data_IF_633292339618
#
_entry.id   IF_633292339618
#
_cell.length_a   1.000
_cell.length_b   1.000
_cell.length_c   1.000
_cell.angle_alpha   90.00
_cell.angle_beta   90.00
_cell.angle_gamma   90.00
#
_symmetry.space_group_name_H-M   'P 1'
#
loop_
_entity.id
_entity.type
_entity.pdbx_description
1 polymer ?
#
# COMPACT_ATOMS: atom_id res chain seq x y z
N UNK A 1 -4.57 -4.60 -71.89
CA UNK A 1 -3.61 -5.27 -71.07
C UNK A 1 -2.87 -4.12 -69.71
N UNK A 2 -3.42 -4.24 -68.58
CA UNK A 2 -2.60 -3.54 -67.54
C UNK A 2 -2.14 -2.26 -67.59
N UNK A 3 -2.35 -1.30 -66.88
CA UNK A 3 -2.10 -1.33 -64.88
C UNK A 3 -2.81 -0.50 -64.60
N UNK A 4 -3.84 -1.08 -63.44
CA UNK A 4 -3.82 -0.46 -62.27
C UNK A 4 -2.49 -0.20 -61.61
N UNK A 5 -2.30 1.34 -60.28
CA UNK A 5 -1.60 0.96 -58.85
C UNK A 5 -2.04 2.90 -58.51
N UNK A 6 -3.14 2.54 -58.04
CA UNK A 6 -3.10 2.58 -56.76
C UNK A 6 -2.10 3.57 -55.66
N UNK A 7 -2.91 5.32 -55.10
CA UNK A 7 -2.45 5.57 -54.03
C UNK A 7 -0.76 5.27 -53.24
N UNK A 8 -0.51 6.09 -52.85
CA UNK A 8 0.45 6.14 -51.82
C UNK A 8 0.00 6.99 -50.32
N UNK A 9 -0.27 6.22 -49.60
CA UNK A 9 -0.77 6.75 -48.34
C UNK A 9 0.63 7.05 -47.41
N UNK A 10 0.07 7.94 -47.08
CA UNK A 10 1.55 8.63 -46.44
C UNK A 10 0.55 7.93 -45.10
N UNK A 11 1.23 6.91 -44.49
CA UNK A 11 0.62 6.73 -43.26
C UNK A 11 1.67 7.29 -42.23
N UNK A 12 0.88 8.33 -41.30
CA UNK A 12 1.54 9.03 -40.59
C UNK A 12 1.78 8.13 -39.06
N UNK A 13 2.60 7.58 -38.40
CA UNK A 13 3.09 7.10 -37.45
C UNK A 13 3.13 7.62 -36.46
N UNK A 14 1.43 8.09 -35.46
CA UNK A 14 1.60 9.29 -34.68
C UNK A 14 2.51 8.17 -33.82
N UNK A 15 4.29 8.73 -33.55
CA UNK A 15 5.07 8.48 -32.29
C UNK A 15 3.71 8.45 -31.11
N UNK A 16 2.81 7.66 -30.29
CA UNK A 16 2.42 8.45 -29.13
C UNK A 16 4.06 8.02 -28.09
N UNK A 17 4.14 8.93 -26.96
CA UNK A 17 4.91 9.16 -26.14
C UNK A 17 4.11 8.35 -24.69
N UNK A 18 4.00 7.17 -25.23
CA UNK A 18 3.59 5.91 -23.93
C UNK A 18 4.69 6.23 -22.66
N UNK A 19 4.80 7.29 -22.10
CA UNK A 19 5.68 6.98 -20.81
C UNK A 19 5.00 5.70 -20.09
N UNK A 20 5.73 4.68 -20.11
CA UNK A 20 5.63 4.00 -19.54
C UNK A 20 6.16 4.29 -17.74
N UNK A 21 5.41 4.30 -17.02
CA UNK A 21 5.55 3.80 -15.48
C UNK A 21 6.74 2.77 -15.32
N UNK A 22 7.72 2.82 -15.08
CA UNK A 22 8.43 1.73 -14.73
C UNK A 22 7.81 0.97 -14.24
N UNK A 23 6.81 0.87 -12.96
CA UNK A 23 6.66 -0.08 -12.33
C UNK A 23 5.31 -0.62 -12.84
N UNK A 24 4.52 -1.61 -11.84
CA UNK A 24 3.54 -2.30 -11.46
C UNK A 24 2.71 -1.15 -11.57
N UNK A 25 1.28 -1.08 -11.87
CA UNK A 25 -0.18 -0.06 -11.48
C UNK A 25 -0.11 -0.03 -9.79
N UNK A 26 -0.42 0.79 -9.18
CA UNK A 26 -0.24 1.20 -8.08
C UNK A 26 -1.26 0.04 -7.24
N UNK A 27 -1.01 -0.48 -5.97
CA UNK A 27 -1.79 -1.44 -5.40
C UNK A 27 -3.18 -0.75 -4.69
N UNK A 28 -4.49 -1.42 -5.34
CA UNK A 28 -5.39 -0.68 -4.89
C UNK A 28 -5.68 -0.93 -3.35
N UNK A 29 -5.27 -0.43 -2.46
CA UNK A 29 -5.67 -0.52 -0.92
C UNK A 29 -7.60 -1.01 -0.81
N UNK A 30 -8.48 -0.36 -1.40
CA UNK A 30 -9.84 0.10 -1.25
C UNK A 30 -10.25 0.96 -0.06
N UNK A 31 -10.94 -0.29 1.29
CA UNK A 31 -11.29 0.50 2.31
C UNK A 31 -10.34 0.70 3.42
N UNK A 32 -9.01 -0.25 2.96
CA UNK A 32 -8.12 -0.34 3.94
C UNK A 32 -7.64 1.03 3.81
N UNK A 33 -7.56 1.87 2.72
CA UNK A 33 -6.72 2.82 2.61
C UNK A 33 -7.35 4.22 3.40
N UNK A 34 -8.32 4.12 4.05
CA UNK A 34 -9.09 5.46 5.01
C UNK A 34 -7.88 4.99 6.50
N UNK A 35 -7.29 4.24 6.44
CA UNK A 35 -6.69 4.03 7.82
C UNK A 35 -4.99 3.98 7.40
N UNK A 36 -4.11 4.86 8.73
CA UNK A 36 -2.89 4.76 8.26
C UNK A 36 -1.91 3.64 9.43
N UNK A 37 -3.13 2.39 9.98
CA UNK A 37 -2.65 1.91 10.40
C UNK A 37 -3.72 1.16 10.84
N UNK A 38 -3.68 -0.33 10.35
CA UNK A 38 -4.88 -1.30 10.00
C UNK A 38 -4.52 -2.56 10.85
N UNK A 39 -4.62 -3.27 11.74
CA UNK A 39 -4.08 -4.46 12.21
C UNK A 39 -5.68 -5.77 12.55
N UNK A 40 -4.86 -6.76 12.59
CA UNK A 40 -5.82 -7.89 12.75
C UNK A 40 -5.56 -8.49 14.39
N UNK A 41 -4.60 -8.32 15.29
CA UNK A 41 -4.55 -8.57 16.30
C UNK A 41 -4.06 -7.55 17.12
N UNK A 42 -3.86 -6.61 16.69
CA UNK A 42 -3.35 -5.64 18.05
C UNK A 42 -2.86 -4.57 17.37
N UNK A 43 -2.68 -3.16 17.99
CA UNK A 43 -1.80 -2.55 17.91
C UNK A 43 -1.47 -1.89 19.68
N UNK A 44 0.17 -1.58 19.57
CA UNK A 44 0.38 -1.08 20.81
C UNK A 44 1.39 -0.48 20.67
N UNK A 45 1.42 0.93 21.70
CA UNK A 45 2.14 2.00 21.94
C UNK A 45 3.16 1.74 23.12
N UNK A 46 4.63 2.61 23.10
CA UNK A 46 5.07 2.55 24.33
C UNK A 46 5.34 4.47 24.47
N UNK A 47 4.10 5.22 24.79
CA UNK A 47 3.72 6.44 24.94
C UNK A 47 4.96 7.42 24.99
N UNK A 48 5.20 8.49 24.21
CA UNK A 48 3.70 9.08 23.25
C UNK A 48 4.78 8.09 21.79
N UNK A 49 3.62 8.44 21.41
CA UNK A 49 3.95 8.16 19.76
C UNK A 49 3.18 9.53 19.36
N UNK A 50 3.11 9.83 17.78
CA UNK A 50 2.49 10.71 17.19
C UNK A 50 2.17 10.43 15.68
N UNK A 51 0.92 10.03 15.08
CA UNK A 51 0.07 9.28 14.41
C UNK A 51 -0.69 10.23 14.06
N UNK A 52 -0.82 10.38 12.49
CA UNK A 52 -1.47 11.17 11.82
C UNK A 52 -2.79 10.53 11.04
N UNK A 53 -3.96 10.23 11.46
CA UNK A 53 -5.12 9.84 10.26
C UNK A 53 -5.52 8.63 11.26
N UNK A 54 -6.24 7.42 10.97
CA UNK A 54 -7.15 6.78 11.68
C UNK A 54 -6.49 5.76 12.29
N UNK A 55 -6.65 5.08 13.20
CA UNK A 55 -6.11 3.78 13.36
C UNK A 55 -7.24 2.56 13.48
N UNK A 56 -6.78 1.47 13.43
CA UNK A 56 -7.92 0.13 13.13
C UNK A 56 -7.44 -1.04 14.06
N UNK A 57 -8.22 -1.87 14.40
CA UNK A 57 -8.20 -3.47 15.05
C UNK A 57 -9.57 -3.92 14.86
N UNK A 58 -9.41 -5.01 13.39
CA UNK A 58 -9.79 -5.93 13.67
C UNK A 58 -9.80 -7.42 13.07
N UNK A 59 -9.95 -8.07 13.44
CA UNK A 59 -11.54 -8.53 14.57
C UNK A 59 -10.82 -8.74 15.82
N UNK A 60 -9.70 -8.06 16.19
CA UNK A 60 -9.11 -7.79 17.97
C UNK A 60 -9.93 -6.70 18.05
N UNK A 61 -9.97 -6.41 19.57
CA UNK A 61 -11.08 -5.52 20.01
C UNK A 61 -10.27 -4.65 20.64
N UNK A 62 -10.55 -3.28 21.03
CA UNK A 62 -10.20 -2.05 22.04
C UNK A 62 -9.33 -2.64 22.70
N UNK A 63 -9.29 -3.88 23.55
CA UNK A 63 -8.84 -4.21 24.33
C UNK A 63 -7.04 -4.31 24.04
N UNK A 64 -6.99 -4.84 22.58
CA UNK A 64 -5.85 -5.16 21.71
C UNK A 64 -4.69 -3.60 21.68
N UNK A 65 -5.77 -2.62 21.64
CA UNK A 65 -5.19 -1.08 21.05
C UNK A 65 -4.69 -0.69 22.72
N UNK A 66 -3.03 -1.08 22.88
CA UNK A 66 -2.37 -0.87 24.27
C UNK A 66 -1.63 0.01 24.06
N UNK A 67 -1.52 0.82 25.75
CA UNK A 67 -0.91 2.48 25.40
C UNK A 67 -0.96 3.50 25.24
N UNK A 68 -1.98 3.03 24.62
CA UNK A 68 -3.31 4.57 23.65
C UNK A 68 -3.87 5.35 25.00
N UNK A 69 -4.25 5.09 25.51
CA UNK A 69 -5.12 5.67 26.60
C UNK A 69 -6.15 6.02 26.42
N UNK A 70 -6.57 4.99 25.78
CA UNK A 70 -8.20 5.55 24.79
C UNK A 70 -9.23 5.70 25.73
N UNK A 71 -9.62 7.03 24.99
CA UNK A 71 -11.18 7.15 25.48
C UNK A 71 -12.47 7.20 24.03
N UNK A 72 -13.18 6.21 25.05
CA UNK A 72 -14.29 5.61 23.73
C UNK A 72 -15.36 6.55 23.95
N UNK A 73 -15.77 6.87 22.52
CA UNK A 73 -16.73 7.59 22.32
C UNK A 73 -17.96 6.59 21.41
N UNK A 74 -18.58 5.54 21.59
CA UNK A 74 -19.19 4.68 20.91
C UNK A 74 -18.91 3.96 19.74
N UNK A 75 -18.80 4.69 18.47
CA UNK A 75 -18.80 4.08 16.94
C UNK A 75 -16.68 4.25 17.20
N UNK A 76 -16.41 4.89 18.00
CA UNK A 76 -14.90 5.02 17.54
C UNK A 76 -14.04 5.37 19.40
N UNK A 77 -12.49 5.81 19.08
CA UNK A 77 -12.48 6.34 20.72
C UNK A 77 -11.08 7.10 20.25
N UNK A 78 -10.75 8.38 20.91
CA UNK A 78 -9.74 9.33 21.00
C UNK A 78 -8.60 8.72 21.79
N UNK A 79 -7.28 8.92 21.31
CA UNK A 79 -5.87 9.46 21.82
C UNK A 79 -4.79 10.76 21.56
N UNK A 80 -4.60 10.92 22.69
CA UNK A 80 -3.43 12.47 22.53
C UNK A 80 -2.63 12.30 21.80
N UNK A 81 -2.54 10.65 21.09
CA UNK A 81 -1.39 10.25 20.51
C UNK A 81 -1.39 10.14 18.92
N UNK A 82 -3.25 10.67 18.84
CA UNK A 82 -3.80 9.75 17.05
C UNK A 82 -4.71 11.62 16.84
N UNK A 83 -3.96 12.03 16.06
CA UNK A 83 -4.60 13.16 15.64
C UNK A 83 -5.56 12.48 13.57
N UNK A 84 -6.76 11.81 14.24
CA UNK A 84 -7.64 10.68 13.85
C UNK A 84 -8.65 9.95 14.76
N UNK A 85 -8.89 9.12 14.50
CA UNK A 85 -9.88 8.13 15.16
C UNK A 85 -9.74 7.02 15.57
N UNK A 86 -9.72 5.89 17.04
CA UNK A 86 -9.03 4.68 17.04
C UNK A 86 -10.39 3.96 16.87
N UNK A 87 -10.76 2.83 15.94
CA UNK A 87 -11.38 1.87 15.86
C UNK A 87 -11.51 0.42 15.78
N UNK A 88 -12.07 -0.15 17.08
CA UNK A 88 -12.36 -1.82 16.92
C UNK A 88 -13.49 -2.50 16.86
N UNK A 89 -13.01 -3.78 16.73
CA UNK A 89 -14.33 -4.71 16.86
C UNK A 89 -15.88 -4.59 17.44
N UNK A 90 -15.38 -4.44 18.63
CA UNK A 90 -16.02 -4.37 19.64
C UNK A 90 -16.85 -2.91 20.11
N UNK A 91 -16.52 -1.95 19.30
CA UNK A 91 -17.34 -0.64 19.14
C UNK A 91 -18.83 -0.88 18.61
N UNK A 92 -19.51 0.00 18.49
CA UNK A 92 -20.98 0.01 18.35
C UNK A 92 -21.61 0.23 16.58
N UNK A 93 -22.17 -0.30 16.39
CA UNK A 93 -22.31 -0.06 15.05
C UNK A 93 -22.51 1.17 14.16
N UNK A 94 -22.29 1.13 12.92
CA UNK A 94 -21.67 0.35 11.93
C UNK A 94 -20.47 -0.19 11.87
N UNK A 95 -19.34 0.47 12.99
CA UNK A 95 -17.71 0.20 13.00
C UNK A 95 -17.38 -1.18 12.83
N UNK A 96 -18.04 -2.83 13.31
CA UNK A 96 -17.36 -4.05 12.89
C UNK A 96 -17.43 -4.37 12.02
N UNK A 97 -18.89 -4.13 10.75
CA UNK A 97 -19.11 -4.30 9.86
C UNK A 97 -17.84 -3.68 8.57
N UNK A 98 -17.40 -2.05 8.70
CA UNK A 98 -16.93 -1.34 8.10
C UNK A 98 -15.28 -1.82 8.22
N UNK A 99 -14.85 -2.42 9.23
CA UNK A 99 -13.38 -2.70 9.67
C UNK A 99 -13.62 -4.22 9.17
N UNK A 100 -14.61 -4.91 8.92
CA UNK A 100 -14.75 -6.08 8.03
C UNK A 100 -14.23 -6.16 6.44
N UNK A 101 -15.11 -5.02 6.24
CA UNK A 101 -14.64 -4.88 4.79
C UNK A 101 -13.10 -4.38 4.36
N UNK A 102 -12.62 -3.08 5.35
CA UNK A 102 -11.65 -3.17 5.68
C UNK A 102 -10.03 -3.54 5.53
N UNK A 103 -10.58 -4.94 6.36
CA UNK A 103 -9.45 -5.95 6.64
C UNK A 103 -9.88 -7.04 5.26
N UNK A 104 -10.41 -6.95 4.69
CA UNK A 104 -10.94 -8.17 3.52
C UNK A 104 -10.12 -7.10 2.43
N UNK A 105 -10.23 -6.02 2.33
CA UNK A 105 -9.73 -4.99 1.27
C UNK A 105 -7.95 -5.17 1.30
N UNK A 106 -7.59 -4.77 2.36
CA UNK A 106 -6.00 -4.77 3.04
C UNK A 106 -5.38 -6.62 2.64
N UNK A 107 -6.57 -7.64 2.76
CA UNK A 107 -5.83 -9.07 2.61
C UNK A 107 -6.11 -8.63 0.61
N UNK A 108 -6.98 -8.31 -0.28
CA UNK A 108 -7.06 -8.22 -1.00
C UNK A 108 -5.76 -7.78 -1.73
N UNK A 109 -5.64 -6.47 -1.02
CA UNK A 109 -4.29 -5.75 -1.80
C UNK A 109 -3.03 -6.69 -1.27
N UNK A 110 -2.70 -7.34 -0.27
CA UNK A 110 -1.86 -8.13 0.26
C UNK A 110 -1.48 -9.41 -0.75
N UNK A 111 -2.29 -9.86 -1.54
CA UNK A 111 -3.28 -11.11 -2.16
C UNK A 111 -2.31 -10.46 -3.82
N UNK A 112 -2.68 -9.00 -4.36
CA UNK A 112 -2.24 -8.91 -5.60
C UNK A 112 -0.93 -8.41 -5.35
N UNK A 113 -0.42 -7.45 -4.44
CA UNK A 113 0.55 -7.48 -4.85
C UNK A 113 1.79 -8.89 -4.23
N UNK A 114 1.53 -9.79 -3.69
CA UNK A 114 2.64 -11.04 -4.10
C UNK A 114 2.23 -11.80 -5.40
N UNK A 115 1.32 -10.95 -5.70
CA UNK A 115 0.63 -12.10 -7.15
C UNK A 115 1.43 -11.90 -8.36
N UNK A 116 2.44 -10.64 -8.21
CA UNK A 116 3.14 -9.76 -9.13
C UNK A 116 4.47 -10.19 -9.52
N UNK A 117 4.98 -10.71 -10.56
CA UNK A 117 5.86 -11.21 -10.87
C UNK A 117 6.54 -10.58 -12.24
N UNK A 118 5.44 -10.14 -12.95
CA UNK A 118 6.10 -9.11 -14.41
C UNK A 118 7.05 -8.37 -14.19
N UNK A 119 8.33 -8.13 -14.75
CA UNK A 119 9.47 -7.31 -14.67
C UNK A 119 10.12 -7.26 -13.42
N UNK A 120 9.96 -7.97 -12.67
CA UNK A 120 10.55 -8.03 -11.42
C UNK A 120 12.18 -8.35 -11.46
N UNK A 121 13.09 -7.11 -10.73
CA UNK A 121 13.63 -7.32 -10.09
C UNK A 121 14.44 -8.19 -9.11
N UNK A 122 15.21 -9.44 -9.72
CA UNK A 122 15.29 -11.08 -8.30
C UNK A 122 16.20 -10.29 -7.30
N UNK A 123 16.35 -10.55 -6.13
CA UNK A 123 17.45 -10.85 -5.27
C UNK A 123 18.19 -9.51 -4.96
N UNK A 124 18.35 -8.21 -5.30
CA UNK A 124 18.70 -7.33 -5.01
C UNK A 124 19.93 -7.21 -4.04
N UNK A 125 21.05 -7.30 -4.07
CA UNK A 125 21.74 -7.76 -2.81
C UNK A 125 21.87 -8.58 -2.49
N UNK A 126 21.25 -9.71 -2.34
CA UNK A 126 21.11 -11.11 -1.87
C UNK A 126 20.25 -10.72 -0.52
N UNK A 127 19.20 -9.87 -0.47
CA UNK A 127 18.44 -9.58 0.73
C UNK A 127 19.16 -8.33 1.58
N UNK A 128 20.32 -8.23 1.36
CA UNK A 128 21.00 -6.99 1.83
C UNK A 128 21.33 -5.53 1.03
N UNK A 129 20.77 -4.98 1.61
CA UNK A 129 20.14 -3.75 1.15
C UNK A 129 21.75 -2.32 1.61
N UNK A 130 22.41 -1.83 1.16
CA UNK A 130 23.06 -0.74 1.55
C UNK A 130 23.26 -0.01 0.78
N UNK A 131 23.15 1.48 1.01
CA UNK A 131 23.53 2.65 0.22
C UNK A 131 22.74 2.79 -1.28
N UNK A 132 21.64 1.96 -1.52
CA UNK A 132 21.20 2.01 -2.71
C UNK A 132 20.23 2.80 -2.89
N UNK A 133 20.17 3.32 -4.49
CA UNK A 133 19.31 3.72 -4.73
C UNK A 133 18.44 3.28 -6.03
N UNK A 134 17.06 3.04 -5.46
CA UNK A 134 16.40 2.01 -6.10
C UNK A 134 15.21 2.83 -7.44
N UNK A 135 15.60 2.44 -8.65
CA UNK A 135 14.70 3.28 -9.43
C UNK A 135 13.54 2.49 -9.27
N UNK A 136 12.20 2.69 -9.96
CA UNK A 136 10.36 2.76 -10.14
C UNK A 136 10.92 0.88 -10.40
N UNK A 137 9.81 0.40 -9.87
CA UNK A 137 9.91 -1.03 -10.07
C UNK A 137 9.44 -2.32 -9.60
N UNK A 138 9.32 -3.11 -10.23
CA UNK A 138 9.10 -4.22 -9.01
C UNK A 138 9.93 -5.04 -8.51
N UNK A 139 10.60 -4.93 -7.29
CA UNK A 139 11.33 -5.70 -6.47
C UNK A 139 11.19 -7.43 -5.73
N UNK A 140 11.55 -8.05 -5.67
CA UNK A 140 11.16 -9.69 -5.13
C UNK A 140 12.37 -10.12 -4.49
N UNK A 141 12.47 -10.95 -3.73
CA UNK A 141 12.74 -11.94 -2.61
C UNK A 141 12.17 -13.26 -2.46
N UNK A 142 13.28 -14.11 -2.49
CA UNK A 142 12.63 -15.50 -1.66
C UNK A 142 13.62 -15.74 -0.21
N UNK A 143 14.10 -14.49 0.36
CA UNK A 143 14.95 -14.63 1.63
C UNK A 143 14.52 -13.37 2.35
N UNK A 144 14.73 -13.12 3.76
CA UNK A 144 14.40 -11.91 4.17
C UNK A 144 15.02 -10.86 3.56
N UNK A 145 14.77 -9.27 3.99
CA UNK A 145 15.48 -8.48 2.97
C UNK A 145 15.43 -7.88 4.30
N UNK A 146 16.99 -6.97 4.28
CA UNK A 146 18.13 -6.35 5.73
C UNK A 146 18.34 -4.99 5.28
N UNK A 147 18.05 -4.00 5.61
CA UNK A 147 18.33 -2.32 5.23
C UNK A 147 18.99 -2.22 6.18
N UNK A 148 20.42 -2.51 5.72
CA UNK A 148 21.69 -1.67 6.67
C UNK A 148 22.10 -0.45 6.87
N UNK A 149 21.74 0.16 5.89
CA UNK A 149 22.03 2.03 5.73
C UNK A 149 20.75 2.70 4.83
N UNK A 150 20.98 3.87 4.92
CA UNK A 150 19.75 4.34 3.64
C UNK A 150 19.83 3.57 2.81
N UNK A 151 18.14 3.51 2.05
CA UNK A 151 18.30 4.11 0.22
C UNK A 151 17.43 5.22 0.59
N UNK A 152 17.60 4.84 -1.01
CA UNK A 152 17.15 6.17 -1.76
C UNK A 152 15.92 5.32 -2.96
N UNK A 153 14.60 6.18 -2.96
CA UNK A 153 13.59 5.53 -3.53
C UNK A 153 13.51 6.74 -5.01
N UNK A 154 14.17 6.40 -6.22
CA UNK A 154 13.93 7.98 -7.20
C UNK A 154 12.97 7.59 -8.10
N UNK A 155 12.13 8.59 -8.78
CA UNK A 155 10.89 7.92 -9.71
C UNK A 155 10.30 9.62 -9.95
N UNK A 156 9.39 9.12 -11.01
CA UNK A 156 8.53 10.42 -11.12
C UNK A 156 7.55 10.26 -9.78
N UNK A 157 6.41 11.60 -9.73
CA UNK A 157 5.46 11.65 -8.70
C UNK A 157 4.51 10.85 -9.00
N UNK A 158 4.24 10.42 -10.03
CA UNK A 158 3.80 9.26 -10.58
C UNK A 158 3.73 8.03 -10.75
N UNK A 159 4.83 7.47 -10.49
CA UNK A 159 5.89 6.39 -10.12
C UNK A 159 5.65 5.22 -8.86
#
# INVERSE_FOLDING_TARGET
MFAIKTFLALSSIAMTNVVFALGPPAINLGTSGNFVVLAKSGVSTVSPSAITGNIAVSPGTSAAITGFSLVKAGTFATSTQVVGSVFASDFTAPTPATLTTAVLAMQAAFTDGNSRTANATINLGAGTLTGLTLAPGLYTWSSTVNVVTSLTLVGLPTD
#
